data_IF_803761256427
#
_entry.id   IF_803761256427
#
_cell.length_a   1.000
_cell.length_b   1.000
_cell.length_c   1.000
_cell.angle_alpha   90.00
_cell.angle_beta   90.00
_cell.angle_gamma   90.00
#
_symmetry.space_group_name_H-M   'P 1'
#
loop_
_entity.id
_entity.type
_entity.pdbx_description
1 polymer ?
#
# COMPACT_ATOMS: atom_id res chain seq x y z
N UNK A 1 7.93 -9.34 -3.06
CA UNK A 1 6.73 -10.39 -3.21
C UNK A 1 6.97 -11.44 -2.16
N UNK A 2 8.69 -11.92 -1.64
CA UNK A 2 8.76 -12.58 -0.72
C UNK A 2 8.26 -12.16 1.02
N UNK A 3 8.29 -10.27 1.18
CA UNK A 3 7.90 -9.93 2.23
C UNK A 3 5.96 -10.15 2.52
N UNK A 4 5.69 -10.05 1.45
CA UNK A 4 3.97 -10.13 1.23
C UNK A 4 4.08 -11.55 2.05
N UNK A 5 4.65 -12.31 1.26
CA UNK A 5 4.25 -13.95 1.67
C UNK A 5 4.44 -14.31 3.38
N UNK A 6 5.60 -14.22 3.39
CA UNK A 6 5.86 -14.13 4.79
C UNK A 6 4.89 -13.25 6.12
N UNK A 7 4.36 -12.49 5.80
CA UNK A 7 2.84 -11.90 6.33
C UNK A 7 1.78 -12.82 6.17
N UNK A 8 1.88 -13.28 5.21
CA UNK A 8 0.83 -14.71 4.93
C UNK A 8 0.40 -15.84 6.11
N UNK A 9 2.12 -15.84 6.00
CA UNK A 9 2.40 -17.64 6.45
C UNK A 9 2.67 -16.54 8.17
N UNK A 10 3.03 -15.91 8.51
CA UNK A 10 3.23 -15.17 10.35
C UNK A 10 1.78 -15.18 10.69
N UNK A 11 0.92 -14.25 9.88
CA UNK A 11 -0.64 -14.11 10.18
C UNK A 11 -1.38 -15.27 10.44
N UNK A 12 -1.51 -16.69 9.52
CA UNK A 12 -1.80 -17.55 9.93
C UNK A 12 -1.33 -18.37 10.88
N UNK A 13 0.28 -18.72 10.86
CA UNK A 13 0.56 -18.99 12.02
C UNK A 13 0.40 -18.38 13.52
N UNK A 14 0.33 -17.20 13.57
CA UNK A 14 -0.39 -16.50 14.78
C UNK A 14 -1.56 -17.28 14.65
N UNK A 15 -2.67 -17.01 14.02
CA UNK A 15 -4.37 -17.27 14.39
C UNK A 15 -3.64 -18.94 14.65
N UNK A 16 -3.24 -19.82 14.23
CA UNK A 16 -2.94 -21.29 14.90
C UNK A 16 -1.94 -21.39 15.49
N UNK A 17 -1.55 -20.09 16.48
CA UNK A 17 -1.14 -20.22 17.71
C UNK A 17 0.40 -20.93 17.63
N UNK A 18 1.06 -20.78 16.67
CA UNK A 18 2.26 -21.06 16.34
C UNK A 18 2.19 -23.09 15.61
N UNK A 19 1.35 -23.73 15.77
CA UNK A 19 1.16 -24.86 15.45
C UNK A 19 1.15 -24.89 14.36
N UNK A 20 2.28 -25.40 13.19
CA UNK A 20 2.53 -26.05 12.02
C UNK A 20 1.52 -27.10 11.42
N UNK A 21 1.58 -27.64 12.28
CA UNK A 21 0.47 -29.05 11.60
C UNK A 21 -0.78 -28.66 11.82
N UNK A 22 -1.27 -27.45 12.07
CA UNK A 22 -2.61 -27.01 12.17
C UNK A 22 -3.08 -26.72 10.85
N UNK A 23 -1.72 -26.28 9.92
CA UNK A 23 -2.06 -25.41 8.84
C UNK A 23 -2.70 -26.50 8.01
N UNK A 24 -2.24 -27.73 7.89
CA UNK A 24 -3.10 -28.73 6.84
C UNK A 24 -3.96 -29.15 7.23
N UNK A 25 -4.92 -28.65 8.27
CA UNK A 25 -6.06 -29.09 8.75
C UNK A 25 -7.08 -27.87 8.36
N UNK A 26 -6.68 -26.41 8.20
CA UNK A 26 -7.25 -25.48 7.15
C UNK A 26 -7.66 -25.85 6.00
N UNK A 27 -9.20 -25.58 5.46
CA UNK A 27 -9.35 -25.76 4.01
C UNK A 27 -9.99 -24.57 3.51
N UNK A 28 -10.52 -25.02 2.42
CA UNK A 28 -10.78 -23.36 1.16
C UNK A 28 -12.28 -22.81 2.17
N UNK A 29 -13.03 -23.29 2.94
CA UNK A 29 -13.86 -22.53 3.41
C UNK A 29 -13.76 -22.03 4.41
N UNK A 30 -12.61 -22.38 5.59
CA UNK A 30 -11.95 -21.33 6.58
C UNK A 30 -11.05 -20.24 5.78
N UNK A 31 -9.78 -20.32 4.48
CA UNK A 31 -9.92 -19.07 4.30
C UNK A 31 -10.52 -18.60 3.38
N UNK A 32 -12.03 -19.04 2.75
CA UNK A 32 -12.82 -18.07 2.35
C UNK A 32 -13.93 -17.08 3.28
N UNK A 33 -13.71 -18.10 4.64
CA UNK A 33 -14.27 -17.30 5.91
C UNK A 33 -13.84 -15.92 6.34
N UNK A 34 -12.58 -16.09 6.42
CA UNK A 34 -11.27 -15.28 7.22
C UNK A 34 -10.74 -14.44 6.07
N UNK A 35 -10.21 -14.36 4.69
CA UNK A 35 -10.05 -13.73 4.19
C UNK A 35 -10.32 -12.06 4.27
N UNK A 36 -9.67 -11.13 3.67
CA UNK A 36 -10.16 -9.91 3.66
C UNK A 36 -10.62 -9.10 4.84
N UNK A 37 -11.10 -9.94 5.98
CA UNK A 37 -11.45 -9.40 7.66
C UNK A 37 -10.57 -9.21 8.71
N UNK A 38 -10.86 -8.14 9.69
CA UNK A 38 -9.79 -7.89 10.57
C UNK A 38 -11.22 -7.82 12.02
N UNK A 39 -11.11 -9.31 12.56
CA UNK A 39 -11.84 -9.12 13.51
C UNK A 39 -11.71 -8.18 14.73
N UNK A 40 -10.40 -7.88 15.31
CA UNK A 40 -9.58 -7.21 16.10
C UNK A 40 -10.14 -5.55 15.94
N UNK A 41 -10.62 -5.27 14.90
CA UNK A 41 -11.21 -3.75 14.52
C UNK A 41 -12.40 -3.76 13.90
N UNK A 42 -13.30 -4.68 13.47
CA UNK A 42 -14.29 -4.14 13.29
C UNK A 42 -15.24 -5.16 13.64
N UNK A 43 -16.79 -4.63 14.28
CA UNK A 43 -17.27 -6.10 15.13
C UNK A 43 -18.26 -6.41 14.13
N UNK A 44 -18.68 -6.00 13.38
CA UNK A 44 -19.09 -6.58 12.02
C UNK A 44 -18.24 -7.76 11.41
N UNK A 45 -17.25 -7.73 11.68
CA UNK A 45 -16.09 -9.06 11.08
C UNK A 45 -16.32 -10.24 11.70
N UNK A 46 -15.86 -9.60 13.04
CA UNK A 46 -15.81 -10.31 14.55
C UNK A 46 -17.54 -11.33 14.57
N UNK A 47 -18.69 -10.63 14.95
CA UNK A 47 -19.68 -11.24 14.75
C UNK A 47 -20.39 -12.16 13.77
N UNK A 48 -19.50 -11.94 12.30
CA UNK A 48 -19.79 -12.64 11.46
C UNK A 48 -18.90 -14.28 11.56
N UNK A 49 -17.57 -14.01 11.84
CA UNK A 49 -16.92 -15.41 12.22
C UNK A 49 -17.11 -15.63 13.49
N UNK A 50 -17.62 -15.26 14.44
CA UNK A 50 -18.17 -15.96 15.80
C UNK A 50 -19.51 -16.67 15.71
N UNK A 51 -20.18 -16.28 14.84
CA UNK A 51 -21.50 -17.37 14.22
C UNK A 51 -20.83 -18.42 13.83
N UNK A 52 -20.08 -18.48 13.10
CA UNK A 52 -19.64 -19.80 12.25
C UNK A 52 -18.88 -20.37 13.30
N UNK A 53 -17.98 -19.64 14.14
CA UNK A 53 -16.91 -20.42 14.96
C UNK A 53 -18.21 -21.16 16.02
N UNK A 54 -18.71 -20.67 16.37
CA UNK A 54 -19.71 -21.33 17.16
C UNK A 54 -20.88 -22.64 16.89
N UNK A 55 -20.59 -22.20 15.82
CA UNK A 55 -21.41 -23.41 14.78
C UNK A 55 -20.90 -24.38 14.73
N UNK A 56 -19.68 -24.58 14.62
CA UNK A 56 -18.34 -25.63 14.27
C UNK A 56 -18.43 -25.48 12.86
N UNK A 57 -18.67 -24.59 11.69
CA UNK A 57 -18.29 -24.11 10.41
C UNK A 57 -16.94 -24.46 10.15
N UNK A 58 -16.38 -23.07 11.35
CA UNK A 58 -15.16 -22.71 11.14
C UNK A 58 -14.46 -23.78 11.57
N UNK A 59 -12.87 -23.47 11.50
CA UNK A 59 -11.99 -24.77 11.47
C UNK A 59 -12.50 -26.36 11.55
N UNK A 60 -13.11 -26.77 10.84
CA UNK A 60 -14.57 -27.72 11.07
C UNK A 60 -13.44 -28.99 11.71
N UNK A 61 -11.69 -29.28 11.13
CA UNK A 61 -11.41 -30.54 11.40
C UNK A 61 -10.43 -30.13 12.43
N UNK A 62 -11.05 -28.87 13.51
CA UNK A 62 -9.93 -29.11 14.71
C UNK A 62 -11.01 -29.26 15.52
N UNK A 63 -11.04 -30.56 16.46
CA UNK A 63 -11.69 -30.52 17.26
C UNK A 63 -11.35 -30.89 18.71
N UNK A 64 -9.97 -30.59 18.95
CA UNK A 64 -9.93 -30.32 20.87
C UNK A 64 -10.27 -28.98 21.06
N UNK A 65 -11.28 -28.73 21.99
CA UNK A 65 -11.65 -27.55 22.70
C UNK A 65 -10.96 -26.64 23.00
N UNK A 66 -9.65 -27.10 24.11
CA UNK A 66 -8.87 -25.82 24.23
C UNK A 66 -7.63 -25.44 23.35
N UNK A 67 -7.71 -26.01 22.20
CA UNK A 67 -6.89 -25.61 20.86
C UNK A 67 -8.04 -24.53 20.03
N UNK A 68 -9.04 -25.20 19.83
CA UNK A 68 -10.14 -24.18 19.14
C UNK A 68 -10.53 -22.70 19.73
N UNK A 69 -10.40 -23.12 21.11
CA UNK A 69 -10.66 -21.67 21.62
C UNK A 69 -9.46 -20.72 21.86
N UNK A 70 -7.98 -21.23 21.96
CA UNK A 70 -6.92 -20.93 22.22
C UNK A 70 -6.74 -19.65 20.18
N UNK A 71 -7.55 -20.82 19.52
CA UNK A 71 -7.71 -20.53 17.88
C UNK A 71 -7.96 -19.04 17.76
N UNK A 72 -9.55 -18.91 18.44
CA UNK A 72 -10.29 -17.97 18.49
C UNK A 72 -9.94 -16.81 19.11
N UNK A 73 -8.94 -16.91 20.55
CA UNK A 73 -8.20 -15.82 21.19
C UNK A 73 -7.60 -15.18 20.18
N UNK A 74 -6.88 -15.77 19.01
CA UNK A 74 -5.65 -15.37 17.99
C UNK A 74 -6.38 -14.66 17.16
N UNK A 75 -7.53 -15.57 16.88
CA UNK A 75 -8.17 -14.54 15.64
C UNK A 75 -8.97 -13.83 16.26
N UNK A 76 -9.44 -13.70 17.19
CA UNK A 76 -9.99 -11.67 17.40
C UNK A 76 -8.98 -11.33 17.86
N UNK A 77 -7.68 -11.11 17.99
CA UNK A 77 -6.81 -10.05 18.15
C UNK A 77 -6.06 -9.61 16.62
N UNK A 78 -6.35 -10.08 15.93
CA UNK A 78 -5.91 -9.67 14.41
C UNK A 78 -6.92 -8.32 13.77
N UNK A 79 -6.26 -7.39 14.38
CA UNK A 79 -6.31 -5.98 13.94
C UNK A 79 -6.70 -5.45 13.08
N UNK A 80 -5.79 -5.94 11.91
CA UNK A 80 -5.06 -6.08 10.32
C UNK A 80 -6.58 -7.05 8.96
N UNK A 81 -6.51 -6.45 8.15
CA UNK A 81 -6.93 -7.10 6.88
C UNK A 81 -6.11 -8.76 7.00
N UNK A 82 -6.71 -10.28 7.19
CA UNK A 82 -6.06 -11.41 6.82
C UNK A 82 -6.08 -11.70 5.50
N UNK A 83 -4.34 -11.55 5.22
CA UNK A 83 -4.15 -11.70 4.07
C UNK A 83 -4.07 -12.90 3.45
N UNK A 84 -4.32 -13.11 2.17
CA UNK A 84 -3.80 -14.39 1.11
C UNK A 84 -3.70 -14.05 -0.34
N UNK A 85 -2.63 -15.33 -0.52
CA UNK A 85 -2.27 -14.94 -2.04
C UNK A 85 -3.18 -14.35 -2.77
N UNK A 86 -4.70 -14.71 -2.71
CA UNK A 86 -5.89 -13.96 -3.61
C UNK A 86 -5.97 -12.31 -3.03
N UNK A 87 -5.63 -11.87 -1.83
CA UNK A 87 -5.78 -10.71 -1.55
C UNK A 87 -4.39 -9.90 -2.09
N UNK A 88 -3.43 -10.92 -1.89
CA UNK A 88 -2.00 -9.87 -2.44
C UNK A 88 -1.78 -9.88 -3.95
N UNK A 89 -2.84 -10.63 -4.85
CA UNK A 89 -3.04 -10.21 -6.39
C UNK A 89 -3.71 -9.16 -6.44
N UNK A 90 -5.15 -9.12 -5.48
CA UNK A 90 -6.06 -7.80 -5.70
C UNK A 90 -5.03 -6.71 -5.40
N UNK A 91 -4.19 -6.44 -4.79
CA UNK A 91 -3.43 -5.44 -3.81
C UNK A 91 -2.44 -5.14 -4.66
N UNK A 92 -1.90 -6.06 -5.33
CA UNK A 92 -0.99 -5.51 -6.80
C UNK A 92 -1.76 -5.13 -7.76
N UNK A 93 -2.76 -5.19 -8.15
CA UNK A 93 -3.78 -5.01 -9.06
C UNK A 93 -3.65 -3.29 -8.63
N UNK A 94 -4.07 -3.16 -7.30
CA UNK A 94 -4.17 -1.55 -6.82
C UNK A 94 -2.86 -0.72 -7.08
N UNK A 95 -1.67 -1.37 -6.74
CA UNK A 95 -0.46 -0.80 -6.53
C UNK A 95 0.25 -0.42 -7.42
N UNK A 96 -0.13 -1.73 -8.97
CA UNK A 96 0.20 -1.28 -9.76
C UNK A 96 0.83 0.11 -10.61
N UNK A 97 -0.85 0.53 -10.64
CA UNK A 97 -0.74 2.28 -11.84
C UNK A 97 0.11 2.80 -10.65
N UNK A 98 -0.05 3.10 -9.63
CA UNK A 98 0.93 3.91 -8.83
C UNK A 98 2.41 3.85 -8.53
N UNK A 99 2.49 2.52 -8.71
CA UNK A 99 4.12 2.30 -9.32
C UNK A 99 4.39 2.66 -10.20
N UNK A 100 3.76 2.56 -11.74
CA UNK A 100 3.72 2.85 -12.64
C UNK A 100 4.12 4.87 -12.75
N UNK A 101 3.09 5.64 -12.04
CA UNK A 101 3.58 6.99 -12.03
C UNK A 101 4.83 7.22 -10.90
N UNK A 102 5.18 6.65 -10.07
CA UNK A 102 6.23 6.39 -9.42
C UNK A 102 7.55 6.27 -10.11
N UNK A 103 7.42 5.27 -10.41
CA UNK A 103 8.40 5.21 -12.14
C UNK A 103 8.28 6.33 -13.15
N UNK A 104 7.83 6.55 -13.43
CA UNK A 104 7.75 7.82 -14.17
C UNK A 104 8.20 9.52 -13.90
N UNK A 105 8.12 9.32 -12.28
CA UNK A 105 8.54 10.68 -11.91
C UNK A 105 10.19 10.12 -11.74
N UNK A 106 10.54 9.02 -11.25
CA UNK A 106 11.65 8.60 -10.78
C UNK A 106 12.15 8.15 -12.29
N UNK A 107 12.11 8.65 -13.44
CA UNK A 107 12.53 7.81 -14.54
C UNK A 107 13.83 8.84 -14.73
N UNK A 108 15.26 8.14 -14.97
CA UNK A 108 15.91 8.66 -15.47
C UNK A 108 16.06 8.49 -17.43
N UNK A 109 15.41 9.25 -18.14
CA UNK A 109 15.30 8.50 -19.79
C UNK A 109 16.77 8.92 -20.41
N UNK A 110 17.98 9.17 -19.65
CA UNK A 110 19.29 9.40 -20.04
C UNK A 110 19.60 7.92 -20.64
N UNK A 111 19.44 7.30 -19.71
CA UNK A 111 20.08 5.67 -19.51
C UNK A 111 19.07 4.79 -20.52
N UNK A 112 18.09 5.33 -21.18
CA UNK A 112 17.24 4.25 -21.96
C UNK A 112 15.78 4.35 -21.24
N UNK A 113 14.67 3.87 -22.43
CA UNK A 113 13.38 3.82 -22.24
C UNK A 113 12.67 3.47 -21.18
N UNK A 114 13.70 2.55 -20.07
CA UNK A 114 13.51 1.82 -18.99
C UNK A 114 13.27 2.37 -17.53
N UNK A 115 13.23 2.12 -16.51
CA UNK A 115 13.12 2.35 -15.06
C UNK A 115 14.00 1.30 -14.68
N UNK A 116 14.78 1.25 -14.33
CA UNK A 116 16.02 -0.27 -13.75
C UNK A 116 15.98 -0.08 -12.27
N UNK A 117 15.85 -1.14 -11.82
CA UNK A 117 15.99 -1.17 -9.99
C UNK A 117 14.32 -1.57 -9.61
N UNK A 118 14.46 -1.16 -7.97
CA UNK A 118 13.56 -0.69 -7.11
C UNK A 118 12.98 0.82 -7.10
N UNK A 119 11.62 1.02 -6.81
CA UNK A 119 10.77 2.40 -6.12
C UNK A 119 11.81 2.77 -4.98
N UNK A 120 12.46 2.00 -3.83
CA UNK A 120 12.59 1.77 -2.27
C UNK A 120 14.25 2.94 -2.64
N UNK A 121 15.35 2.14 -3.93
CA UNK A 121 16.18 2.38 -3.88
C UNK A 121 16.38 3.76 -4.48
N UNK A 122 15.29 3.66 -5.96
CA UNK A 122 15.73 4.97 -6.27
C UNK A 122 15.47 6.42 -5.74
N UNK A 123 14.62 5.69 -5.14
CA UNK A 123 14.06 7.54 -3.90
C UNK A 123 15.02 7.56 -2.61
N UNK A 124 16.05 6.75 -2.56
CA UNK A 124 16.96 6.72 -1.35
C UNK A 124 18.16 7.52 -2.60
N UNK A 125 18.55 7.20 -3.74
CA UNK A 125 19.21 7.97 -4.60
C UNK A 125 18.93 9.14 -4.77
N UNK A 126 17.83 9.60 -5.19
CA UNK A 126 17.39 10.83 -5.46
C UNK A 126 17.31 11.66 -4.59
N UNK A 127 17.50 11.34 -2.59
CA UNK A 127 17.35 11.70 -2.00
C UNK A 127 18.25 13.07 -1.71
N UNK A 128 18.61 13.99 -1.93
CA UNK A 128 19.68 15.21 -1.85
C UNK A 128 19.39 15.76 -0.22
N UNK A 129 18.48 15.49 -0.14
CA UNK A 129 17.94 16.89 1.56
C UNK A 129 17.94 18.42 0.69
N UNK A 130 17.43 18.66 -0.33
CA UNK A 130 17.04 20.16 -1.00
C UNK A 130 15.67 20.17 -0.27
N UNK A 131 15.63 21.56 0.11
CA UNK A 131 14.98 22.11 0.98
C UNK A 131 14.47 21.40 1.85
N UNK A 132 15.50 20.60 2.78
CA UNK A 132 14.93 19.82 3.86
C UNK A 132 15.77 20.70 4.87
N UNK A 133 15.33 21.00 6.42
CA UNK A 133 15.95 21.25 7.52
C UNK A 133 16.60 20.12 8.76
N UNK A 134 17.59 20.27 8.93
CA UNK A 134 18.06 19.46 9.86
C UNK A 134 17.43 19.29 10.93
N UNK A 135 16.97 17.98 11.70
CA UNK A 135 15.89 18.10 12.99
C UNK A 135 14.65 18.53 12.48
N UNK A 136 14.32 18.68 11.57
CA UNK A 136 12.66 18.93 10.81
C UNK A 136 12.37 18.49 9.98
N UNK A 137 11.40 17.17 10.46
CA UNK A 137 10.20 16.63 9.58
C UNK A 137 9.26 17.63 8.79
N UNK A 138 9.42 17.64 7.15
CA UNK A 138 7.64 18.65 7.18
C UNK A 138 6.88 17.09 6.60
N UNK A 139 5.93 17.69 7.27
CA UNK A 139 4.19 16.88 7.14
C UNK A 139 3.10 17.39 6.45
N UNK A 140 2.45 16.77 5.42
CA UNK A 140 1.66 17.34 4.45
C UNK A 140 0.18 17.21 4.78
N UNK A 141 -0.46 17.80 5.70
CA UNK A 141 -1.30 17.70 6.11
C UNK A 141 -2.74 18.24 5.21
N UNK A 142 -2.40 18.95 4.51
CA UNK A 142 -3.31 19.57 3.13
C UNK A 142 -2.60 19.03 1.34
N UNK A 143 -3.14 19.51 0.97
CA UNK A 143 -2.35 20.01 -0.77
C UNK A 143 -1.32 20.92 -0.75
N UNK A 144 -1.67 21.44 -0.36
CA UNK A 144 -0.67 22.29 -0.09
C UNK A 144 0.02 23.02 1.08
N UNK A 145 -0.15 22.23 2.14
CA UNK A 145 -0.11 22.79 3.52
C UNK A 145 0.72 21.85 4.53
N UNK A 146 2.13 21.98 4.78
CA UNK A 146 2.90 21.35 5.72
C UNK A 146 2.57 21.93 6.89
N UNK A 147 3.18 21.09 7.52
CA UNK A 147 3.48 21.09 9.16
C UNK A 147 4.98 20.58 9.86
N UNK A 148 5.55 21.45 9.98
CA UNK A 148 7.09 21.08 11.03
C UNK A 148 7.08 20.54 12.31
N UNK A 149 7.73 19.06 12.40
CA UNK A 149 7.84 18.28 13.04
C UNK A 149 9.10 18.07 13.60
N UNK A 150 9.67 18.09 14.88
CA UNK A 150 10.52 17.09 14.93
C UNK A 150 11.53 15.95 14.19
N UNK A 151 11.99 15.60 13.45
CA UNK A 151 12.25 14.37 13.01
C UNK A 151 13.74 14.12 12.80
N UNK A 152 14.50 12.75 12.07
CA UNK A 152 15.50 12.88 11.72
C UNK A 152 15.41 12.60 10.02
N UNK A 153 16.60 12.92 9.55
CA UNK A 153 16.97 12.53 7.88
C UNK A 153 16.54 11.30 8.13
N UNK A 154 16.35 10.18 8.40
CA UNK A 154 15.87 8.87 7.95
C UNK A 154 14.16 8.42 8.18
N UNK A 155 13.42 9.99 8.74
CA UNK A 155 12.30 9.87 9.00
C UNK A 155 11.87 11.27 7.43
N UNK A 156 12.93 11.89 7.67
CA UNK A 156 12.73 12.55 6.28
C UNK A 156 12.34 12.05 5.06
N UNK A 157 13.07 10.62 5.11
CA UNK A 157 13.15 10.04 3.74
C UNK A 157 12.03 8.97 3.86
N UNK A 158 12.03 8.36 5.11
CA UNK A 158 10.57 7.60 5.13
C UNK A 158 9.45 7.70 4.86
N UNK A 159 8.95 9.30 5.54
CA UNK A 159 7.99 10.26 4.91
C UNK A 159 7.86 10.42 3.69
N UNK A 160 8.67 11.17 3.77
CA UNK A 160 8.96 11.64 2.34
C UNK A 160 7.89 10.60 0.96
N UNK A 161 8.90 8.99 1.24
CA UNK A 161 8.77 8.36 0.67
C UNK A 161 7.03 8.22 0.29
N UNK A 162 6.56 7.60 1.84
CA UNK A 162 5.44 7.80 1.92
C UNK A 162 4.00 8.73 1.31
N UNK A 163 5.01 10.08 1.50
CA UNK A 163 4.01 11.11 1.06
C UNK A 163 3.82 11.13 -0.63
N UNK A 164 4.53 10.53 -1.27
CA UNK A 164 4.78 10.41 -2.47
C UNK A 164 3.68 9.54 -3.26
N UNK A 165 3.86 8.38 -2.60
CA UNK A 165 3.52 7.11 -2.30
C UNK A 165 1.64 7.56 -2.36
N UNK A 166 1.12 8.42 -1.64
CA UNK A 166 0.36 8.49 -1.10
C UNK A 166 -0.37 10.04 -2.26
N UNK A 167 0.37 10.52 -2.61
CA UNK A 167 0.19 11.33 -3.68
C UNK A 167 0.11 10.41 -4.77
N UNK A 168 0.57 9.66 -5.20
CA UNK A 168 0.59 8.78 -6.64
C UNK A 168 -0.94 8.12 -6.34
N UNK A 169 -1.29 7.18 -4.98
CA UNK A 169 -2.43 6.67 -4.60
C UNK A 169 -3.35 7.52 -4.83
N UNK A 170 -3.67 8.84 -4.78
CA UNK A 170 -4.63 9.91 -4.84
C UNK A 170 -4.83 10.08 -6.45
N UNK A 171 -4.07 10.15 -7.22
CA UNK A 171 -4.00 10.92 -8.13
C UNK A 171 -3.38 10.37 -9.43
N UNK A 172 -3.55 9.05 -9.47
CA UNK A 172 -2.75 8.23 -10.20
C UNK A 172 -3.90 7.89 -11.66
N UNK A 173 -4.98 7.78 -12.10
CA UNK A 173 -5.83 8.06 -12.83
C UNK A 173 -5.69 9.34 -13.68
N UNK A 174 -5.36 10.37 -13.33
CA UNK A 174 -4.92 11.68 -14.20
C UNK A 174 -3.46 11.63 -13.81
N UNK A 175 -2.71 10.20 -13.89
CA UNK A 175 -1.06 10.40 -13.93
C UNK A 175 -1.02 9.34 -14.56
N UNK A 176 -1.47 8.71 -15.10
CA UNK A 176 -0.89 7.41 -15.82
C UNK A 176 -2.45 6.76 -16.76
N UNK A 177 -2.24 6.75 -17.94
CA UNK A 177 -3.57 5.94 -18.44
C UNK A 177 -3.66 4.53 -18.15
N UNK A 178 -4.39 4.60 -17.37
CA UNK A 178 -5.29 2.88 -16.85
C UNK A 178 -6.51 3.60 -15.83
N UNK A 179 -7.56 2.68 -15.91
CA UNK A 179 -8.84 3.38 -15.26
C UNK A 179 -8.58 2.41 -13.85
N UNK A 180 -9.18 2.81 -12.96
CA UNK A 180 -9.86 2.40 -11.52
C UNK A 180 -10.65 1.14 -11.82
N UNK A 181 -10.56 0.09 -11.19
CA UNK A 181 -11.64 -0.63 -11.36
C UNK A 181 -13.42 -0.49 -11.23
N UNK A 182 -13.96 -1.22 -11.88
CA UNK A 182 -15.18 -1.28 -12.08
C UNK A 182 -15.85 -2.10 -11.63
N UNK A 183 -16.74 -2.56 -10.53
CA UNK A 183 -17.79 -2.91 -10.26
C UNK A 183 -18.51 -4.40 -11.23
N UNK A 184 -18.62 -5.55 -10.86
CA UNK A 184 -19.15 -6.25 -11.92
C UNK A 184 -20.28 -5.75 -12.21
N UNK A 185 -20.59 -5.39 -13.83
CA UNK A 185 -21.61 -5.30 -14.65
C UNK A 185 -21.64 -3.84 -14.83
N UNK A 186 -21.03 -3.13 -13.91
CA UNK A 186 -20.36 -1.70 -14.64
C UNK A 186 -20.04 -1.42 -15.58
N UNK A 187 -20.23 -0.61 -16.68
CA UNK A 187 -19.32 0.09 -17.52
C UNK A 187 -18.16 0.46 -17.11
N UNK A 188 -17.33 -0.09 -18.61
CA UNK A 188 -15.86 0.22 -18.17
C UNK A 188 -15.66 1.80 -18.50
N UNK A 189 -14.69 1.78 -17.74
CA UNK A 189 -14.16 3.07 -18.15
C UNK A 189 -12.96 3.32 -19.15
N UNK A 190 -13.07 4.38 -19.21
CA UNK A 190 -11.61 4.79 -20.66
C UNK A 190 -10.92 5.80 -19.57
N UNK A 191 -9.45 5.23 -19.81
CA UNK A 191 -8.63 5.78 -19.44
C UNK A 191 -8.73 6.74 -19.52
N UNK A 192 -8.29 8.16 -18.80
CA UNK A 192 -7.91 9.46 -18.66
C UNK A 192 -7.11 9.71 -19.44
N UNK A 193 -6.61 11.02 -19.95
CA UNK A 193 -5.17 11.47 -20.72
C UNK A 193 -4.76 11.94 -19.49
N UNK A 194 -3.03 11.56 -19.04
CA UNK A 194 -2.32 12.18 -17.99
C UNK A 194 -2.17 13.65 -17.79
N UNK A 195 -2.81 13.99 -17.04
CA UNK A 195 -2.70 15.74 -16.35
C UNK A 195 -1.57 16.69 -16.44
N UNK A 196 -0.95 17.48 -17.29
CA UNK A 196 0.25 18.01 -16.99
C UNK A 196 0.51 18.59 -15.86
N UNK A 197 -0.98 19.72 -14.71
CA UNK A 197 -1.10 20.17 -13.76
C UNK A 197 -0.54 18.97 -12.74
N UNK A 198 -1.06 17.84 -13.05
CA UNK A 198 -1.18 17.02 -12.01
C UNK A 198 0.55 16.71 -11.95
N UNK A 199 1.16 16.34 -12.51
CA UNK A 199 2.41 15.89 -12.93
C UNK A 199 3.14 17.02 -12.20
N UNK A 200 2.91 18.04 -12.72
CA UNK A 200 3.98 19.48 -12.12
C UNK A 200 3.75 19.26 -10.40
N UNK A 201 2.33 19.25 -9.92
CA UNK A 201 2.23 18.93 -8.28
C UNK A 201 2.85 17.64 -7.91
N UNK A 202 3.70 16.88 -8.67
CA UNK A 202 3.87 16.15 -7.97
C UNK A 202 5.50 16.15 -7.78
N UNK A 203 5.74 16.47 -8.88
CA UNK A 203 6.97 17.01 -9.30
C UNK A 203 7.44 18.53 -7.94
N UNK A 204 6.92 19.16 -7.94
CA UNK A 204 6.60 20.09 -6.69
C UNK A 204 6.82 19.48 -5.42
N UNK A 205 5.88 18.89 -5.44
CA UNK A 205 5.96 17.59 -3.89
C UNK A 205 7.41 17.46 -3.41
N UNK A 206 7.66 16.53 -4.45
CA UNK A 206 9.13 15.65 -4.53
C UNK A 206 9.97 16.47 -4.33
N UNK A 207 10.33 17.57 -5.03
CA UNK A 207 11.33 18.83 -4.77
C UNK A 207 11.33 19.16 -3.43
N UNK A 208 9.91 19.71 -2.93
CA UNK A 208 9.61 20.18 -1.27
C UNK A 208 10.13 18.89 -0.54
N UNK A 209 10.09 17.63 -0.42
CA UNK A 209 10.34 16.49 0.13
C UNK A 209 11.77 16.20 -0.03
N UNK A 210 12.79 17.15 -0.85
CA UNK A 210 14.56 16.87 -0.88
C UNK A 210 14.18 15.99 -1.60
N UNK A 211 13.78 15.25 -2.92
CA UNK A 211 14.06 15.03 -4.27
C UNK A 211 14.22 15.48 -5.09
N UNK A 212 15.28 14.94 -5.61
CA UNK A 212 16.24 15.44 -6.99
C UNK A 212 16.78 14.72 -8.13
N UNK A 213 15.94 15.09 -9.41
CA UNK A 213 16.31 14.00 -10.62
C UNK A 213 15.85 14.99 -11.71
N UNK A 214 17.12 13.97 -12.68
CA UNK A 214 16.85 15.39 -14.15
C UNK A 214 15.47 15.06 -14.66
N UNK A 215 14.21 14.33 -14.40
CA UNK A 215 12.94 14.69 -14.86
C UNK A 215 12.64 15.43 -13.68
N UNK A 216 12.71 15.23 -12.41
CA UNK A 216 11.97 16.00 -11.77
C UNK A 216 12.52 17.82 -11.97
N UNK A 217 13.94 17.70 -12.61
CA UNK A 217 14.19 19.23 -12.86
C UNK A 217 13.55 19.38 -13.87
N UNK A 218 13.15 18.65 -14.76
CA UNK A 218 12.76 18.52 -15.96
C UNK A 218 10.93 19.39 -16.32
N UNK A 219 9.99 18.49 -15.23
CA UNK A 219 9.36 18.85 -15.18
C UNK A 219 8.59 19.84 -14.70
N UNK A 220 9.90 20.22 -13.49
CA UNK A 220 9.69 21.64 -12.77
C UNK A 220 9.81 23.10 -13.79
N UNK A 221 10.85 22.80 -14.70
CA UNK A 221 10.70 23.88 -15.74
C UNK A 221 9.63 24.03 -16.43
N UNK A 222 8.64 23.35 -16.92
CA UNK A 222 7.41 23.56 -17.58
C UNK A 222 6.46 23.44 -16.36
N UNK A 223 6.15 24.96 -16.76
CA UNK A 223 4.99 25.41 -15.74
C UNK A 223 4.05 25.43 -17.04
N UNK A 224 2.44 24.64 -16.00
CA UNK A 224 1.36 23.90 -16.93
C UNK A 224 0.70 25.32 -17.58
N UNK A 225 0.48 24.98 -18.77
CA UNK A 225 -0.31 26.08 -19.61
C UNK A 225 -1.92 26.53 -19.06
N UNK A 226 -2.42 25.79 -18.21
CA UNK A 226 -3.36 25.65 -17.66
C UNK A 226 -3.65 26.05 -15.92
N UNK A 227 -3.94 26.86 -15.42
CA UNK A 227 -3.74 27.42 -13.92
C UNK A 227 -4.52 26.19 -13.13
N UNK A 228 -4.39 26.90 -11.81
CA UNK A 228 -4.47 25.49 -10.44
C UNK A 228 -5.76 25.19 -10.51
#
# INVERSE_FOLDING_TARGET
VLHYFKHIYSTWLRILGGNVELIGLIDRADVDALKLRAPGASRNDLMFLQRRFNNSVLFASITNADQRMQIWRNLTSIYGLIPTLRSFFEDVKFIRPIAKAMKQLLADYSQGESFKGTIDVALTDRFCGENQTKGVLKLQRLDTKFTAVSGTVADQLRFGNLMLWLYGARHWPDLVKACPRTEKGAKMLTPREPQEVKWYVFTLLARQLGYSSNRIRQLTSQTPSQEF
#
